data_IF_773239577416
#
_entry.id   IF_773239577416
#
_cell.length_a   1.000
_cell.length_b   1.000
_cell.length_c   1.000
_cell.angle_alpha   90.00
_cell.angle_beta   90.00
_cell.angle_gamma   90.00
#
_symmetry.space_group_name_H-M   'P 1'
#
loop_
_entity.id
_entity.type
_entity.pdbx_description
1 polymer ?
#
# COMPACT_ATOMS: atom_id res chain seq x y z
N UNK A 1 -28.35 -13.06 -15.42
CA UNK A 1 -26.71 -13.45 -15.69
C UNK A 1 -26.34 -11.63 -15.21
N UNK A 2 -25.16 -12.13 -14.20
CA UNK A 2 -24.91 -10.94 -13.46
C UNK A 2 -23.51 -10.62 -14.41
N UNK A 3 -23.48 -9.16 -13.98
CA UNK A 3 -22.75 -8.45 -15.43
C UNK A 3 -20.93 -9.08 -14.18
N UNK A 4 -20.06 -8.84 -15.24
CA UNK A 4 -18.64 -9.15 -14.81
C UNK A 4 -17.40 -8.10 -14.99
N UNK A 5 -17.64 -7.75 -13.93
CA UNK A 5 -16.77 -6.29 -13.57
C UNK A 5 -15.26 -6.79 -13.83
N UNK A 6 -14.59 -7.31 -15.21
CA UNK A 6 -13.42 -7.15 -15.20
C UNK A 6 -12.91 -5.72 -16.29
N UNK A 7 -11.52 -5.24 -16.19
CA UNK A 7 -10.78 -4.51 -16.81
C UNK A 7 -10.75 -5.12 -18.28
N UNK A 8 -11.42 -3.87 -19.33
CA UNK A 8 -11.10 -3.91 -20.86
C UNK A 8 -10.53 -4.77 -21.54
N UNK A 9 -8.92 -4.89 -20.68
CA UNK A 9 -7.80 -5.41 -21.36
C UNK A 9 -7.81 -6.94 -20.96
N UNK A 10 -8.98 -7.12 -20.61
CA UNK A 10 -9.64 -8.81 -20.45
C UNK A 10 -10.27 -9.04 -21.27
N UNK A 11 -10.43 -10.05 -22.56
CA UNK A 11 -11.74 -10.75 -23.16
C UNK A 11 -13.05 -10.93 -23.00
N UNK A 12 -13.67 -10.66 -23.36
CA UNK A 12 -15.31 -10.79 -22.88
C UNK A 12 -15.49 -12.48 -23.36
N UNK A 13 -16.20 -12.83 -22.22
CA UNK A 13 -16.62 -14.60 -21.80
C UNK A 13 -15.77 -15.28 -20.98
N UNK A 14 -14.93 -14.33 -20.11
CA UNK A 14 -14.27 -15.24 -18.88
C UNK A 14 -15.08 -15.24 -18.05
N UNK A 15 -14.76 -16.37 -17.19
CA UNK A 15 -15.79 -17.04 -16.18
C UNK A 15 -16.08 -16.24 -14.58
N UNK A 16 -16.70 -15.94 -14.53
CA UNK A 16 -17.51 -15.33 -13.34
C UNK A 16 -16.41 -15.52 -11.85
N UNK A 17 -15.71 -16.06 -11.94
CA UNK A 17 -15.07 -16.71 -10.55
C UNK A 17 -13.55 -17.01 -11.10
N UNK A 18 -12.51 -16.97 -10.26
CA UNK A 18 -11.12 -17.29 -10.16
C UNK A 18 -10.75 -17.76 -8.98
N UNK A 19 -10.08 -18.95 -8.64
CA UNK A 19 -9.04 -19.61 -7.64
C UNK A 19 -7.84 -18.05 -7.63
N UNK A 20 -7.49 -18.06 -6.04
CA UNK A 20 -6.45 -17.51 -5.91
C UNK A 20 -5.72 -18.71 -4.78
N UNK A 21 -4.70 -17.58 -4.92
CA UNK A 21 -3.08 -18.98 -4.66
C UNK A 21 -3.52 -18.95 -2.93
N UNK A 22 -4.32 -18.00 -2.06
CA UNK A 22 -4.64 -18.33 -0.81
C UNK A 22 -5.22 -19.98 -0.65
N UNK A 23 -4.76 -20.47 0.38
CA UNK A 23 -5.25 -22.10 0.78
C UNK A 23 -5.78 -21.60 2.77
N UNK A 24 -7.01 -22.24 2.87
CA UNK A 24 -6.48 -22.75 4.36
C UNK A 24 -7.03 -23.91 4.43
N UNK A 25 -5.53 -24.60 4.60
CA UNK A 25 -5.32 -26.40 5.50
C UNK A 25 -5.20 -26.58 3.73
N UNK A 26 -5.11 -27.89 3.83
CA UNK A 26 -4.79 -28.60 2.93
C UNK A 26 -6.17 -29.05 1.98
N UNK A 27 -7.46 -28.50 2.36
CA UNK A 27 -8.70 -28.90 1.32
C UNK A 27 -9.27 -27.74 0.84
N UNK A 28 -9.23 -26.14 1.21
CA UNK A 28 -9.70 -25.49 0.78
C UNK A 28 -8.62 -24.34 0.22
N UNK A 29 -9.50 -23.72 -0.24
CA UNK A 29 -8.46 -22.45 -1.47
C UNK A 29 -9.95 -21.17 -1.28
N UNK A 30 -9.60 -19.55 -1.76
CA UNK A 30 -9.61 -18.76 -1.95
C UNK A 30 -9.91 -18.78 -3.25
N UNK A 31 -11.75 -18.43 -3.56
CA UNK A 31 -12.30 -18.07 -4.33
C UNK A 31 -12.77 -16.79 -4.57
N UNK A 32 -12.73 -15.86 -5.73
CA UNK A 32 -13.07 -14.47 -5.84
C UNK A 32 -14.55 -14.52 -7.12
N UNK A 33 -15.31 -14.05 -6.82
CA UNK A 33 -16.42 -13.52 -7.78
C UNK A 33 -16.27 -12.28 -8.09
N UNK A 34 -15.94 -12.68 -9.42
CA UNK A 34 -15.76 -11.07 -10.35
C UNK A 34 -16.79 -10.46 -10.36
N UNK A 35 -18.46 -10.88 -10.16
CA UNK A 35 -19.74 -9.64 -10.46
C UNK A 35 -19.69 -9.32 -9.18
N UNK A 36 -19.80 -9.77 -7.99
CA UNK A 36 -19.61 -9.26 -6.81
C UNK A 36 -18.65 -8.51 -5.57
N UNK A 37 -17.53 -8.52 -6.22
CA UNK A 37 -16.43 -8.76 -5.78
C UNK A 37 -16.19 -8.79 -4.15
N UNK A 38 -16.83 -10.72 -4.39
CA UNK A 38 -16.71 -10.89 -3.00
C UNK A 38 -15.82 -12.21 -2.77
N UNK A 39 -14.77 -12.53 -1.79
CA UNK A 39 -14.23 -13.95 -1.58
C UNK A 39 -14.94 -14.45 -0.62
N UNK A 40 -14.57 -16.08 -0.95
CA UNK A 40 -15.39 -17.07 -0.66
C UNK A 40 -14.48 -18.51 -0.53
N UNK A 41 -14.38 -19.14 0.33
CA UNK A 41 -13.87 -20.23 0.73
C UNK A 41 -14.49 -21.62 -0.03
N UNK A 42 -13.71 -22.41 -0.86
CA UNK A 42 -14.43 -23.48 -1.18
C UNK A 42 -13.50 -25.20 -0.85
N UNK A 43 -13.91 -25.97 -0.71
CA UNK A 43 -13.55 -27.00 -0.95
C UNK A 43 -12.36 -27.19 -2.31
N UNK A 44 -10.97 -27.57 -2.41
CA UNK A 44 -10.33 -27.56 -3.59
C UNK A 44 -10.80 -29.04 -4.22
N UNK A 45 -11.79 -29.86 -4.24
CA UNK A 45 -12.20 -30.60 -4.96
C UNK A 45 -13.89 -30.74 -5.18
N UNK A 46 -14.31 -29.46 -5.17
CA UNK A 46 -15.64 -29.11 -5.69
C UNK A 46 -15.81 -29.00 -6.84
N UNK A 47 -16.56 -29.98 -7.23
CA UNK A 47 -16.66 -29.84 -9.32
C UNK A 47 -17.97 -29.16 -9.04
N UNK A 48 -19.19 -28.31 -8.01
CA UNK A 48 -20.02 -27.77 -8.63
C UNK A 48 -20.14 -26.28 -8.22
N UNK A 49 -18.62 -26.08 -8.09
CA UNK A 49 -18.37 -24.48 -8.45
C UNK A 49 -17.07 -23.98 -9.65
N UNK A 50 -17.58 -23.92 -11.23
CA UNK A 50 -16.56 -24.08 -12.07
C UNK A 50 -15.99 -22.99 -11.82
N UNK A 51 -14.56 -22.72 -11.07
CA UNK A 51 -13.79 -21.68 -11.03
C UNK A 51 -12.47 -21.61 -12.03
N UNK A 52 -12.30 -20.40 -12.69
CA UNK A 52 -11.37 -20.25 -13.50
C UNK A 52 -9.68 -20.36 -13.00
N UNK A 53 -8.71 -20.26 -13.64
CA UNK A 53 -7.55 -19.57 -12.93
C UNK A 53 -7.03 -19.20 -14.11
N UNK A 54 -6.61 -17.71 -13.42
CA UNK A 54 -6.07 -16.52 -14.23
C UNK A 54 -4.62 -16.75 -13.69
N UNK A 55 -4.01 -16.83 -14.79
CA UNK A 55 -2.07 -17.03 -14.37
C UNK A 55 -1.75 -15.12 -14.36
N UNK A 56 -1.13 -15.19 -12.99
CA UNK A 56 -0.30 -14.20 -12.58
C UNK A 56 0.86 -14.71 -12.94
N UNK A 57 1.83 -13.33 -13.42
CA UNK A 57 3.12 -13.70 -13.22
C UNK A 57 3.68 -12.15 -12.70
N UNK A 58 4.49 -12.69 -11.37
CA UNK A 58 5.06 -11.49 -10.93
C UNK A 58 6.46 -10.77 -11.49
N UNK A 59 5.98 -9.97 -12.34
CA UNK A 59 7.50 -9.26 -13.23
C UNK A 59 8.20 -8.88 -12.05
N UNK A 60 9.18 -9.67 -12.15
CA UNK A 60 10.84 -9.46 -11.02
C UNK A 60 10.64 -7.53 -11.63
N UNK A 61 10.71 -7.19 -10.58
CA UNK A 61 10.94 -5.36 -9.94
C UNK A 61 12.24 -5.72 -10.66
N UNK A 62 12.55 -5.59 -11.85
CA UNK A 62 13.73 -4.73 -12.25
C UNK A 62 13.36 -3.24 -12.21
N UNK A 63 14.07 -3.01 -11.57
CA UNK A 63 14.01 -1.40 -10.77
C UNK A 63 12.81 -0.38 -12.03
N UNK A 64 12.10 -0.17 -11.85
CA UNK A 64 11.41 0.40 -13.14
C UNK A 64 12.11 1.33 -13.45
N UNK A 65 12.01 1.82 -14.95
CA UNK A 65 12.79 2.78 -15.38
C UNK A 65 11.92 3.86 -16.01
N UNK A 66 11.68 5.42 -15.35
CA UNK A 66 11.21 6.07 -16.04
C UNK A 66 12.49 7.17 -17.53
N UNK A 67 11.86 7.18 -18.27
CA UNK A 67 13.16 7.61 -19.44
C UNK A 67 14.51 7.37 -18.96
N UNK A 68 14.47 5.80 -19.04
CA UNK A 68 15.82 4.95 -18.57
C UNK A 68 16.45 5.45 -17.46
N UNK A 69 16.08 6.39 -16.48
CA UNK A 69 16.25 6.64 -14.78
C UNK A 69 15.99 5.73 -14.11
N UNK A 70 15.85 5.34 -12.71
CA UNK A 70 15.52 4.59 -11.85
C UNK A 70 14.42 5.20 -11.55
N UNK A 71 13.26 4.52 -10.97
CA UNK A 71 11.81 5.35 -10.73
C UNK A 71 11.84 5.85 -9.14
N UNK A 72 12.76 5.04 -8.42
CA UNK A 72 12.90 5.79 -7.17
C UNK A 72 14.29 5.98 -6.84
N UNK A 73 14.96 7.32 -6.51
CA UNK A 73 16.28 7.87 -6.44
C UNK A 73 16.05 7.47 -5.11
N UNK A 74 17.08 7.08 -4.16
CA UNK A 74 17.39 8.07 -2.58
C UNK A 74 18.50 8.71 -2.90
N UNK A 75 17.93 10.35 -2.31
CA UNK A 75 18.91 11.51 -2.22
C UNK A 75 19.91 11.69 -1.32
N UNK A 76 20.38 10.53 -0.81
CA UNK A 76 21.32 10.97 0.47
C UNK A 76 20.75 11.53 0.94
N UNK A 77 19.57 12.75 1.37
CA UNK A 77 19.51 13.33 2.04
C UNK A 77 18.04 13.33 3.41
N UNK A 78 17.86 11.93 3.12
CA UNK A 78 16.59 11.71 4.17
C UNK A 78 15.34 11.32 2.82
N UNK A 79 16.18 11.30 1.52
CA UNK A 79 14.60 11.57 1.28
C UNK A 79 14.65 10.68 -0.18
N UNK A 80 13.51 10.08 -0.64
CA UNK A 80 13.19 9.19 -2.14
C UNK A 80 12.25 9.99 -3.17
N UNK A 81 13.01 10.54 -4.04
CA UNK A 81 12.52 10.68 -5.35
C UNK A 81 11.68 9.70 -6.49
N UNK A 82 10.69 9.80 -6.45
CA UNK A 82 9.33 9.01 -7.33
C UNK A 82 9.34 9.48 -8.91
N UNK A 83 10.57 8.96 -9.74
CA UNK A 83 10.02 10.16 -11.11
C UNK A 83 8.78 9.51 -12.06
N UNK A 84 8.48 8.26 -11.25
CA UNK A 84 7.35 8.61 -12.37
C UNK A 84 5.60 9.56 -11.93
N UNK A 85 5.75 9.56 -10.70
CA UNK A 85 4.81 9.78 -9.85
C UNK A 85 5.02 11.56 -9.62
N UNK A 86 6.57 11.82 -10.06
CA UNK A 86 7.00 12.87 -9.22
C UNK A 86 6.58 13.60 -8.24
N UNK A 87 6.62 12.66 -7.02
CA UNK A 87 6.52 13.02 -5.39
C UNK A 87 8.09 12.85 -5.12
N UNK A 88 7.90 13.36 -3.63
CA UNK A 88 9.51 13.08 -3.37
C UNK A 88 8.69 12.52 -1.15
N UNK A 89 9.41 11.52 -1.01
CA UNK A 89 9.11 10.51 0.37
C UNK A 89 10.12 10.99 1.24
N UNK A 90 9.57 11.15 2.46
CA UNK A 90 10.58 11.23 3.64
C UNK A 90 11.03 9.63 3.21
N UNK A 91 12.44 9.32 3.58
CA UNK A 91 13.31 7.99 3.55
C UNK A 91 12.45 7.00 4.50
N UNK A 92 12.73 7.28 6.03
CA UNK A 92 12.15 6.73 7.39
C UNK A 92 10.56 7.54 6.95
N UNK A 93 9.57 6.68 7.41
CA UNK A 93 8.36 6.89 8.63
C UNK A 93 8.62 7.39 9.61
N UNK A 94 7.27 7.48 10.25
CA UNK A 94 7.46 8.04 11.62
C UNK A 94 7.87 6.95 12.54
N UNK A 95 7.11 5.51 12.32
CA UNK A 95 7.80 4.74 13.37
C UNK A 95 8.90 4.41 13.28
N UNK A 96 9.88 4.10 12.19
CA UNK A 96 11.44 4.49 12.30
C UNK A 96 12.09 5.15 13.19
N UNK A 97 11.55 6.61 13.13
CA UNK A 97 11.83 7.79 13.85
C UNK A 97 12.13 7.97 15.01
N UNK A 98 10.64 7.38 15.76
CA UNK A 98 10.08 7.73 16.68
C UNK A 98 9.62 6.37 17.91
N UNK A 99 10.46 5.13 17.22
CA UNK A 99 10.03 3.86 17.85
C UNK A 99 8.74 3.58 18.56
N UNK A 100 7.88 4.30 18.04
CA UNK A 100 6.21 4.00 18.40
C UNK A 100 5.52 4.04 17.29
N UNK A 101 4.21 3.49 17.68
CA UNK A 101 2.86 3.95 16.74
C UNK A 101 2.30 5.19 17.35
N UNK A 102 1.38 5.80 16.37
CA UNK A 102 1.38 7.18 16.73
C UNK A 102 -0.44 7.16 16.12
N UNK A 103 -0.99 8.16 16.85
CA UNK A 103 -2.32 8.43 16.34
C UNK A 103 -2.43 9.50 15.29
N UNK A 104 -3.90 9.73 14.60
CA UNK A 104 -3.78 10.93 13.39
C UNK A 104 -3.65 12.38 13.76
N UNK A 105 -3.67 12.45 14.36
CA UNK A 105 -3.44 13.88 15.19
C UNK A 105 -2.08 13.91 15.27
N UNK A 106 -1.62 13.28 16.24
CA UNK A 106 0.16 12.93 16.69
C UNK A 106 0.88 12.96 15.18
N UNK A 107 0.56 12.49 14.05
CA UNK A 107 1.25 12.01 12.65
C UNK A 107 0.90 13.47 11.68
N UNK A 108 -0.23 14.21 12.38
CA UNK A 108 -0.33 15.51 11.69
C UNK A 108 0.94 16.66 12.25
N UNK A 109 1.44 16.41 13.73
CA UNK A 109 2.18 16.85 14.58
C UNK A 109 4.08 16.50 14.31
N UNK A 110 3.81 15.13 14.01
CA UNK A 110 4.86 14.92 12.92
C UNK A 110 5.42 15.18 11.75
N UNK A 111 4.39 15.67 10.76
CA UNK A 111 4.72 16.20 9.67
C UNK A 111 5.04 18.06 9.69
N UNK A 112 3.98 17.84 10.80
CA UNK A 112 4.40 20.22 11.13
C UNK A 112 6.16 20.05 11.81
N UNK A 113 6.43 18.92 12.76
CA UNK A 113 7.93 18.88 12.91
C UNK A 113 8.88 18.84 11.99
N UNK A 114 8.81 18.08 10.78
CA UNK A 114 9.50 17.84 9.75
C UNK A 114 9.34 19.27 8.96
N UNK A 115 8.32 20.00 8.87
CA UNK A 115 8.24 21.38 7.98
C UNK A 115 9.21 22.29 9.29
N UNK A 116 8.87 22.45 10.73
CA UNK A 116 9.49 23.06 11.31
C UNK A 116 11.45 22.96 11.54
N UNK A 117 11.59 21.69 10.97
CA UNK A 117 13.15 21.44 10.81
C UNK A 117 13.77 21.84 9.83
N UNK A 118 12.56 21.86 8.76
CA UNK A 118 13.44 21.56 7.65
C UNK A 118 14.00 20.52 7.00
N UNK A 119 13.28 19.62 7.59
CA UNK A 119 14.20 18.04 7.02
C UNK A 119 14.13 17.62 5.70
N UNK A 120 15.24 17.27 5.19
CA UNK A 120 15.84 17.27 3.69
C UNK A 120 15.56 18.54 3.37
N UNK A 121 15.98 19.59 3.99
CA UNK A 121 15.75 21.06 3.39
C UNK A 121 14.69 21.31 2.95
N UNK A 122 13.26 20.88 3.01
CA UNK A 122 12.05 21.48 2.43
C UNK A 122 11.02 21.20 3.89
N UNK A 123 9.90 22.57 3.27
CA UNK A 123 9.46 22.85 4.20
C UNK A 123 7.60 22.63 4.22
N UNK A 124 7.52 21.76 3.06
CA UNK A 124 5.99 21.35 2.51
C UNK A 124 5.52 19.96 2.78
N UNK A 125 5.94 19.31 3.86
CA UNK A 125 5.77 18.07 4.09
C UNK A 125 4.14 17.80 4.50
N UNK A 126 3.93 16.94 3.61
CA UNK A 126 2.44 16.62 4.26
C UNK A 126 2.01 15.60 4.53
N UNK A 127 0.90 14.81 4.63
CA UNK A 127 0.63 13.65 4.98
C UNK A 127 -0.41 12.74 3.51
N UNK A 128 0.25 11.30 2.85
CA UNK A 128 -0.19 10.98 1.96
C UNK A 128 -1.63 11.34 2.01
N UNK A 129 -2.06 11.05 0.72
CA UNK A 129 -3.70 10.65 0.27
C UNK A 129 -3.50 9.33 -0.43
N UNK A 130 -4.67 8.77 -0.28
CA UNK A 130 -5.09 7.39 -0.53
C UNK A 130 -4.18 6.71 -1.82
N UNK A 131 -4.44 7.69 -2.47
CA UNK A 131 -4.03 7.09 -4.32
C UNK A 131 -2.17 7.65 -3.89
N UNK A 132 -1.70 8.05 -3.38
CA UNK A 132 0.25 8.21 -3.33
C UNK A 132 0.69 6.97 -2.67
N UNK A 133 -0.07 7.17 -1.16
CA UNK A 133 0.88 5.62 -0.15
C UNK A 133 0.67 4.44 -1.18
N UNK A 134 -0.39 4.02 -2.03
CA UNK A 134 -0.25 3.05 -2.68
C UNK A 134 0.65 2.84 -3.64
N UNK A 135 1.55 4.04 -4.23
CA UNK A 135 2.36 3.99 -5.01
C UNK A 135 3.49 3.64 -4.67
N UNK A 136 4.21 3.59 -3.78
CA UNK A 136 5.13 2.85 -2.77
C UNK A 136 4.84 1.35 -2.16
N UNK A 137 4.14 0.99 -2.50
CA UNK A 137 3.53 -0.69 -2.16
C UNK A 137 4.33 -1.30 -3.29
N UNK A 138 4.81 -2.57 -2.44
CA UNK A 138 5.25 -3.36 -3.89
C UNK A 138 5.45 -4.55 -3.18
N UNK A 139 4.17 -5.40 -4.04
CA UNK A 139 4.10 -7.06 -3.41
C UNK A 139 5.61 -7.81 -3.88
N UNK A 140 6.60 -7.35 -4.99
CA UNK A 140 8.02 -8.07 -5.37
C UNK A 140 9.07 -7.75 -4.35
N UNK A 141 8.94 -6.67 -3.65
CA UNK A 141 9.88 -6.91 -2.24
C UNK A 141 9.27 -6.62 -0.99
N UNK A 142 9.34 -8.10 -0.55
CA UNK A 142 8.60 -8.37 0.80
C UNK A 142 10.24 -7.54 1.52
N UNK A 143 10.19 -7.31 2.61
CA UNK A 143 10.42 -6.26 3.90
C UNK A 143 10.01 -6.90 5.18
N UNK A 144 11.21 -6.86 5.91
CA UNK A 144 10.74 -6.90 7.69
C UNK A 144 10.93 -5.54 8.18
N UNK A 145 9.43 -5.58 9.06
CA UNK A 145 9.81 -4.48 10.27
C UNK A 145 10.48 -5.47 11.25
N UNK A 146 10.34 -3.93 12.14
CA UNK A 146 11.32 -4.03 13.63
C UNK A 146 10.69 -5.44 14.43
N UNK A 147 9.76 -5.81 14.29
CA UNK A 147 9.17 -7.08 14.78
C UNK A 147 9.02 -8.42 14.20
N UNK A 148 9.51 -8.23 12.67
CA UNK A 148 9.73 -9.75 11.56
C UNK A 148 8.82 -9.68 11.13
N UNK A 149 7.90 -8.87 10.76
CA UNK A 149 6.36 -9.16 10.25
C UNK A 149 6.88 -8.60 8.79
N UNK A 150 6.26 -9.22 7.46
CA UNK A 150 6.10 -8.83 6.55
C UNK A 150 5.56 -7.29 6.25
N UNK A 151 6.55 -6.47 5.42
CA UNK A 151 5.99 -5.23 5.12
C UNK A 151 6.32 -5.41 3.48
N UNK A 152 5.32 -4.61 2.76
CA UNK A 152 5.41 -5.26 0.88
C UNK A 152 5.98 -3.67 0.69
N UNK A 153 6.72 -2.72 0.44
CA UNK A 153 7.36 -1.61 0.52
C UNK A 153 8.69 -1.87 -0.74
N UNK A 154 7.97 -0.37 -1.65
CA UNK A 154 9.54 -0.78 -2.42
C UNK A 154 10.98 0.13 -2.10
N UNK A 155 12.02 -0.58 -2.76
CA UNK A 155 13.40 -0.99 -2.09
C UNK A 155 14.11 -0.42 -2.38
N UNK A 156 13.92 1.21 -2.48
CA UNK A 156 14.08 2.50 -2.26
C UNK A 156 14.62 3.05 -0.53
N UNK A 157 13.03 2.27 0.01
CA UNK A 157 12.88 2.17 1.44
C UNK A 157 13.40 1.47 2.42
N UNK A 158 13.93 1.49 3.81
CA UNK A 158 14.68 1.20 4.50
C UNK A 158 13.46 -0.43 5.06
N UNK A 159 14.20 -0.86 5.47
CA UNK A 159 13.42 -1.79 6.35
C UNK A 159 13.12 -1.59 7.71
N UNK A 160 12.34 -2.37 8.08
CA UNK A 160 11.77 -1.95 10.00
C UNK A 160 10.50 -0.37 9.79
N UNK A 161 9.79 -0.21 8.81
CA UNK A 161 8.83 0.61 8.54
C UNK A 161 8.15 0.11 9.05
N UNK A 162 6.71 0.87 9.46
CA UNK A 162 5.70 0.54 10.23
C UNK A 162 4.44 -0.22 8.91
N UNK A 163 3.97 -1.15 9.43
CA UNK A 163 3.15 -2.00 8.40
C UNK A 163 2.17 -1.31 7.60
N UNK A 164 1.60 0.21 8.64
CA UNK A 164 0.41 0.76 8.23
C UNK A 164 0.55 2.14 8.37
N UNK A 165 0.37 2.91 7.34
CA UNK A 165 0.87 4.45 7.22
C UNK A 165 -0.97 5.74 7.10
N UNK A 166 -0.93 6.08 8.03
CA UNK A 166 -2.13 7.26 7.95
C UNK A 166 -1.70 8.16 6.74
N UNK A 167 -3.15 8.17 6.34
CA UNK A 167 -3.46 9.03 5.52
C UNK A 167 -4.44 10.25 5.64
N UNK A 168 -4.14 11.40 4.66
CA UNK A 168 -5.28 12.58 4.65
C UNK A 168 -6.85 12.15 4.85
N UNK A 169 -6.99 11.55 4.84
CA UNK A 169 -8.31 11.05 4.12
C UNK A 169 -9.12 10.27 5.18
N UNK A 170 -10.41 11.77 5.52
CA UNK A 170 -11.09 11.70 6.61
C UNK A 170 -12.31 11.18 5.92
N UNK A 171 -13.39 10.51 7.02
CA UNK A 171 -14.39 9.80 6.20
C UNK A 171 -15.60 11.29 6.47
N UNK A 172 -16.57 10.87 5.23
CA UNK A 172 -17.63 12.05 5.37
C UNK A 172 -18.12 12.52 6.09
N UNK A 173 -18.88 11.23 6.73
CA UNK A 173 -19.75 11.61 7.53
C UNK A 173 -19.03 11.31 9.24
N UNK A 174 -18.20 10.74 9.49
CA UNK A 174 -17.91 10.00 10.53
C UNK A 174 -16.68 11.16 10.98
N UNK A 175 -15.70 12.29 11.27
CA UNK A 175 -14.96 12.69 11.20
C UNK A 175 -13.58 11.94 12.39
N UNK A 176 -13.95 10.64 13.40
CA UNK A 176 -13.50 10.46 13.86
C UNK A 176 -12.33 8.94 13.04
N UNK A 177 -13.26 8.94 11.77
CA UNK A 177 -12.35 7.54 11.14
C UNK A 177 -11.34 8.31 9.76
N UNK A 178 -10.43 7.77 9.69
CA UNK A 178 -9.41 8.17 8.60
C UNK A 178 -9.07 6.59 8.05
N UNK A 179 -8.90 6.76 6.81
CA UNK A 179 -8.11 5.85 6.10
C UNK A 179 -7.02 5.88 6.12
N UNK A 180 -6.17 4.17 6.53
CA UNK A 180 -5.19 4.18 6.94
C UNK A 180 -4.95 3.03 5.48
N UNK A 181 -3.29 3.04 5.17
CA UNK A 181 -3.04 1.76 4.28
C UNK A 181 -2.22 0.77 4.70
N UNK A 182 -2.34 -0.82 4.48
CA UNK A 182 -1.72 -1.82 4.96
C UNK A 182 -0.51 -2.21 4.17
N UNK A 183 0.50 -1.58 4.41
CA UNK A 183 1.81 -2.23 3.55
C UNK A 183 1.70 -4.07 3.74
N UNK A 184 1.22 -4.72 4.43
CA UNK A 184 1.64 -6.49 4.21
C UNK A 184 0.43 -7.04 3.28
N UNK A 185 -0.30 -6.19 2.83
CA UNK A 185 -1.52 -6.72 2.47
C UNK A 185 -1.85 -5.36 0.78
N UNK A 186 -1.60 -4.17 1.10
CA UNK A 186 -2.10 -3.68 -0.11
C UNK A 186 -3.41 -2.86 0.27
N UNK A 187 -4.05 -3.36 1.40
CA UNK A 187 -5.12 -3.09 1.48
C UNK A 187 -5.33 -1.45 2.04
N UNK A 188 -6.62 -0.71 2.17
CA UNK A 188 -7.14 0.55 2.77
C UNK A 188 -8.11 -0.04 3.66
N UNK A 189 -7.96 0.57 4.72
CA UNK A 189 -9.20 0.20 5.79
C UNK A 189 -9.84 1.58 6.84
N UNK A 190 -10.66 1.71 7.04
CA UNK A 190 -11.32 3.13 7.99
C UNK A 190 -10.60 2.56 9.50
N UNK A 191 -10.32 3.45 10.65
CA UNK A 191 -9.60 3.27 11.44
C UNK A 191 -9.91 4.56 12.56
N UNK A 192 -10.22 4.57 13.71
CA UNK A 192 -10.28 5.04 14.67
C UNK A 192 -8.86 6.47 14.89
N UNK A 193 -9.62 7.52 14.60
CA UNK A 193 -8.40 8.93 14.35
C UNK A 193 -7.80 8.96 15.79
N UNK A 194 -8.37 8.55 16.73
CA UNK A 194 -7.93 8.47 18.14
C UNK A 194 -6.19 7.01 18.57
N UNK A 195 -6.77 6.32 17.96
CA UNK A 195 -5.88 5.44 18.58
C UNK A 195 -4.29 5.05 17.61
N UNK A 196 -3.60 5.03 18.52
CA UNK A 196 -1.83 4.99 18.63
C UNK A 196 -1.61 3.57 18.09
N UNK A 197 -1.82 3.34 16.87
CA UNK A 197 -1.81 1.92 15.64
C UNK A 197 -1.49 2.05 14.69
N UNK A 198 -0.50 3.09 14.19
CA UNK A 198 -0.37 3.09 12.69
C UNK A 198 0.56 4.08 12.61
N UNK A 199 1.96 4.10 11.51
CA UNK A 199 2.90 5.23 11.25
C UNK A 199 2.36 6.17 10.02
N UNK A 200 3.25 7.31 9.86
CA UNK A 200 2.75 8.28 9.00
C UNK A 200 4.65 7.88 8.08
N UNK A 201 4.26 8.53 6.60
CA UNK A 201 4.95 8.06 5.67
C UNK A 201 5.13 9.72 5.10
N UNK A 202 5.73 10.76 4.99
CA UNK A 202 5.60 12.41 4.93
C UNK A 202 5.68 12.22 3.24
N UNK A 203 5.04 13.07 2.69
CA UNK A 203 5.30 13.51 1.02
C UNK A 203 5.25 14.64 0.56
N UNK A 204 5.74 15.00 -0.26
CA UNK A 204 5.57 16.77 -0.91
C UNK A 204 5.26 16.40 -2.48
N UNK A 205 5.16 17.00 -3.20
CA UNK A 205 5.21 17.42 -4.85
C UNK A 205 6.86 17.68 -5.17
N UNK A 206 7.41 17.32 -6.43
CA UNK A 206 8.68 17.82 -6.63
C UNK A 206 8.03 18.68 -7.10
N UNK A 207 8.92 20.25 -7.06
CA UNK A 207 8.63 21.33 -7.72
C UNK A 207 9.49 21.08 -8.92
N UNK A 208 9.08 21.44 -10.26
CA UNK A 208 9.92 21.57 -11.49
C UNK A 208 10.33 23.51 -11.05
#
# INVERSE_FOLDING_TARGET
GGEVHLNPVFPSGCGFSTWTSETRGAKAAMGYDLRSAYEYWLAKENEGFPSAVRLVRQLKSESATVDGKPRFVNNGDGTVSDNETQLMWKESDSYLELDKWISWAEAKNYISSLNQHRSGGYVDWRMPTRKEVQTIYDPGNPVTDNYGDTVLLASAFPPGAGQTCWTKTLHKTDKALVIRFQFYNGDFKWHQSGLRSHGVRAVRAIKK
#
